data_IF_652431362148
#
_entry.id   IF_652431362148
#
_cell.length_a   1.000
_cell.length_b   1.000
_cell.length_c   1.000
_cell.angle_alpha   90.00
_cell.angle_beta   90.00
_cell.angle_gamma   90.00
#
_symmetry.space_group_name_H-M   'P 1'
#
loop_
_entity.id
_entity.type
_entity.pdbx_description
1 polymer ?
#
# COMPACT_ATOMS: atom_id res chain seq x y z
N UNK A 1 -7.16 -34.34 -2.42
CA UNK A 1 -5.70 -33.97 -1.35
C UNK A 1 -4.78 -32.76 -2.55
N UNK A 2 -4.26 -33.97 -3.78
CA UNK A 2 -3.04 -33.25 -4.24
C UNK A 2 -4.02 -31.96 -5.95
N UNK A 3 -5.36 -32.05 -6.03
CA UNK A 3 -6.25 -31.22 -6.61
C UNK A 3 -6.08 -30.17 -5.87
N UNK A 4 -6.50 -29.93 -4.29
CA UNK A 4 -7.17 -28.81 -3.98
C UNK A 4 -5.62 -27.75 -3.94
N UNK A 5 -4.56 -28.25 -3.69
CA UNK A 5 -2.84 -27.82 -3.23
C UNK A 5 -3.09 -27.10 -4.88
N UNK A 6 -3.08 -27.11 -5.56
CA UNK A 6 -3.17 -26.87 -6.88
C UNK A 6 -3.76 -25.67 -7.77
N UNK A 7 -5.06 -25.86 -6.87
CA UNK A 7 -6.00 -24.65 -7.20
C UNK A 7 -5.86 -23.77 -6.71
N UNK A 8 -5.45 -23.62 -4.74
CA UNK A 8 -4.96 -22.73 -4.36
C UNK A 8 -3.43 -21.65 -5.04
N UNK A 9 -2.90 -22.81 -5.40
CA UNK A 9 -1.56 -22.04 -5.94
C UNK A 9 -1.85 -21.38 -7.10
N UNK A 10 -2.83 -21.98 -8.13
CA UNK A 10 -3.19 -21.58 -9.39
C UNK A 10 -3.29 -20.00 -9.12
N UNK A 11 -4.63 -19.78 -8.17
CA UNK A 11 -5.07 -18.71 -7.63
C UNK A 11 -3.75 -17.26 -7.35
N UNK A 12 -3.03 -18.31 -6.45
CA UNK A 12 -1.59 -17.22 -5.72
C UNK A 12 -0.95 -16.47 -6.86
N UNK A 13 -0.66 -17.55 -8.19
CA UNK A 13 0.26 -17.46 -9.62
C UNK A 13 -0.56 -16.49 -9.90
N UNK A 14 -1.76 -16.27 -10.13
CA UNK A 14 -2.76 -15.51 -11.34
C UNK A 14 -2.92 -14.29 -10.18
N UNK A 15 -3.09 -14.07 -8.82
CA UNK A 15 -3.00 -12.63 -8.06
C UNK A 15 -1.59 -12.14 -8.56
N UNK A 16 -0.51 -12.71 -8.53
CA UNK A 16 0.66 -12.33 -8.82
C UNK A 16 0.99 -11.08 -10.64
N UNK A 17 0.43 -12.13 -11.37
CA UNK A 17 0.02 -11.47 -12.65
C UNK A 17 -0.65 -10.56 -12.78
N UNK A 18 -1.87 -10.41 -12.17
CA UNK A 18 -2.63 -9.03 -11.73
C UNK A 18 -2.05 -7.85 -10.81
N UNK A 19 -1.02 -8.04 -10.16
CA UNK A 19 -0.56 -7.31 -9.25
C UNK A 19 0.33 -6.84 -10.48
N UNK A 20 1.51 -7.67 -10.99
CA UNK A 20 2.14 -7.27 -11.79
C UNK A 20 1.67 -6.32 -13.39
N UNK A 21 0.24 -6.33 -13.36
CA UNK A 21 -0.06 -5.34 -14.88
C UNK A 21 -0.72 -4.30 -14.17
N UNK A 22 -0.72 -4.37 -12.46
CA UNK A 22 -0.97 -3.01 -11.85
C UNK A 22 -0.46 -2.01 -11.75
N UNK A 23 0.81 -2.32 -11.63
CA UNK A 23 2.04 -1.48 -11.53
C UNK A 23 3.20 -0.89 -12.17
N UNK A 24 3.30 0.40 -11.96
CA UNK A 24 4.62 1.27 -13.14
C UNK A 24 5.82 0.00 -13.02
N UNK A 25 5.99 0.00 -14.47
CA UNK A 25 6.65 -1.32 -14.90
C UNK A 25 8.33 -0.81 -14.92
N UNK A 26 8.99 -1.50 -14.47
CA UNK A 26 10.79 -1.71 -14.33
C UNK A 26 11.03 -0.84 -15.06
N UNK A 27 10.83 -0.58 -16.40
CA UNK A 27 10.89 -0.08 -17.65
C UNK A 27 11.03 1.21 -17.99
N UNK A 28 9.65 1.58 -16.77
CA UNK A 28 9.53 3.30 -17.04
C UNK A 28 8.52 3.27 -17.69
N UNK A 29 7.92 2.29 -18.22
CA UNK A 29 6.38 2.08 -18.78
C UNK A 29 5.20 2.04 -18.28
N UNK A 30 4.32 2.90 -18.51
CA UNK A 30 2.76 2.99 -17.65
C UNK A 30 1.60 1.39 -17.70
N UNK A 31 0.84 1.44 -16.72
CA UNK A 31 -0.06 0.06 -16.50
C UNK A 31 -0.38 0.16 -18.33
N UNK A 32 -1.09 1.06 -18.84
CA UNK A 32 -1.87 1.46 -19.73
C UNK A 32 -1.25 0.90 -21.03
N UNK A 33 0.30 0.86 -20.94
CA UNK A 33 1.24 0.51 -22.25
C UNK A 33 1.21 -0.89 -22.21
N UNK A 34 1.24 -1.96 -21.26
CA UNK A 34 1.24 -3.22 -20.97
C UNK A 34 2.60 -3.77 -21.04
N UNK A 35 2.43 -5.24 -21.02
CA UNK A 35 3.90 -5.94 -20.49
C UNK A 35 3.28 -7.13 -21.40
N UNK A 36 4.72 -7.22 -21.78
CA UNK A 36 4.77 -8.71 -22.98
C UNK A 36 4.93 -9.35 -21.95
N UNK A 37 4.49 -10.79 -22.50
CA UNK A 37 4.60 -12.23 -21.23
C UNK A 37 5.71 -12.49 -20.98
N UNK A 38 6.83 -12.50 -21.47
CA UNK A 38 8.43 -12.76 -21.27
C UNK A 38 8.79 -11.47 -19.96
N UNK A 39 8.25 -10.46 -20.08
CA UNK A 39 8.41 -9.47 -18.39
C UNK A 39 7.63 -10.29 -17.93
N UNK A 40 6.06 -10.35 -17.80
CA UNK A 40 5.33 -10.82 -16.60
C UNK A 40 5.68 -12.12 -16.11
N UNK A 41 6.32 -13.00 -16.97
CA UNK A 41 6.75 -14.49 -16.39
C UNK A 41 8.35 -14.19 -15.70
N UNK A 42 9.21 -13.19 -16.27
CA UNK A 42 10.32 -12.93 -15.61
C UNK A 42 9.93 -12.22 -13.74
N UNK A 43 9.35 -11.73 -13.87
CA UNK A 43 8.42 -10.65 -12.92
C UNK A 43 8.00 -11.40 -11.46
N UNK A 44 6.98 -12.10 -12.27
CA UNK A 44 5.99 -13.75 -11.49
C UNK A 44 6.77 -14.50 -11.23
N UNK A 45 8.60 -14.88 -11.61
CA UNK A 45 8.94 -16.34 -12.02
C UNK A 45 8.83 -17.83 -12.14
N UNK A 46 7.02 -16.98 -12.89
CA UNK A 46 6.58 -18.40 -13.71
C UNK A 46 7.23 -19.09 -15.24
N UNK A 47 7.13 -20.12 -15.43
CA UNK A 47 7.69 -20.49 -17.20
C UNK A 47 6.76 -19.72 -17.67
N UNK A 48 7.12 -19.43 -19.03
CA UNK A 48 6.39 -19.02 -20.10
C UNK A 48 4.94 -19.39 -20.49
N UNK A 49 5.09 -20.66 -20.53
CA UNK A 49 4.03 -21.67 -20.59
C UNK A 49 2.85 -21.57 -19.51
N UNK A 50 3.52 -21.75 -18.41
CA UNK A 50 2.50 -21.20 -17.22
C UNK A 50 1.91 -19.37 -17.16
N UNK A 51 2.80 -18.76 -17.59
CA UNK A 51 2.28 -17.90 -17.66
C UNK A 51 1.23 -17.76 -18.77
N UNK A 52 1.94 -18.43 -20.08
CA UNK A 52 0.92 -17.68 -20.85
C UNK A 52 -0.80 -18.39 -21.13
N UNK A 53 -0.71 -19.69 -20.09
CA UNK A 53 -1.99 -20.53 -19.77
C UNK A 53 -2.88 -19.62 -18.34
N UNK A 54 -2.22 -18.66 -17.59
CA UNK A 54 -3.04 -18.00 -16.44
C UNK A 54 -3.70 -17.03 -17.31
N UNK A 55 -2.64 -16.40 -18.39
CA UNK A 55 -2.98 -14.96 -19.14
C UNK A 55 -4.23 -15.43 -19.90
N UNK A 56 -4.05 -16.44 -20.34
CA UNK A 56 -5.18 -17.01 -21.68
C UNK A 56 -6.73 -17.16 -20.94
N UNK A 57 -6.63 -17.63 -19.12
CA UNK A 57 -7.32 -17.68 -18.18
C UNK A 57 -8.22 -16.37 -17.77
N UNK A 58 -7.05 -15.64 -17.58
CA UNK A 58 -7.93 -14.23 -17.33
C UNK A 58 -8.43 -13.15 -17.79
N UNK A 59 -8.03 -13.73 -19.39
CA UNK A 59 -8.66 -12.85 -20.10
C UNK A 59 -9.93 -13.48 -20.85
N UNK A 60 -10.10 -15.01 -20.91
CA UNK A 60 -11.30 -15.27 -20.94
C UNK A 60 -12.46 -14.42 -19.81
N UNK A 61 -11.66 -14.50 -18.59
CA UNK A 61 -12.92 -13.81 -17.16
C UNK A 61 -12.87 -12.07 -17.38
N UNK A 62 -12.38 -11.53 -18.41
CA UNK A 62 -11.94 -10.13 -18.94
C UNK A 62 -11.20 -9.49 -17.70
N UNK A 63 -10.11 -9.93 -16.65
CA UNK A 63 -9.75 -9.65 -15.48
C UNK A 63 -8.14 -9.00 -16.53
N UNK A 64 -7.88 -9.24 -17.45
CA UNK A 64 -7.14 -9.31 -18.15
C UNK A 64 -7.35 -9.00 -19.80
N UNK A 65 -6.95 -7.96 -20.56
CA UNK A 65 -6.52 -7.95 -22.18
C UNK A 65 -5.56 -7.85 -22.75
N UNK A 66 -5.34 -8.56 -24.45
CA UNK A 66 -4.35 -8.33 -25.12
C UNK A 66 -4.66 -7.66 -25.98
N UNK A 67 -3.56 -6.78 -26.06
CA UNK A 67 -3.35 -5.63 -27.34
C UNK A 67 -3.41 -6.79 -28.79
N UNK A 68 -3.87 -6.39 -29.55
CA UNK A 68 -3.97 -7.40 -31.03
C UNK A 68 -2.54 -6.91 -31.88
N UNK A 69 -2.49 -5.22 -31.69
CA UNK A 69 -0.94 -5.17 -32.20
C UNK A 69 0.42 -5.52 -32.05
N UNK A 70 0.57 -5.05 -30.26
CA UNK A 70 1.51 -4.68 -29.53
C UNK A 70 1.55 -6.05 -28.95
N UNK A 71 0.84 -7.21 -28.92
CA UNK A 71 0.60 -8.30 -28.39
C UNK A 71 1.15 -8.44 -26.33
N UNK A 72 0.72 -7.25 -25.89
CA UNK A 72 1.33 -7.12 -24.52
C UNK A 72 -0.34 -6.65 -24.17
N UNK A 73 0.00 -7.53 -22.76
CA UNK A 73 -1.30 -7.44 -21.70
C UNK A 73 -1.02 -6.68 -20.87
N UNK A 74 -2.45 -6.26 -20.60
CA UNK A 74 -3.18 -5.06 -18.99
C UNK A 74 -4.03 -5.36 -18.43
N UNK A 75 -4.32 -4.89 -17.63
CA UNK A 75 -5.47 -5.35 -16.83
C UNK A 75 -6.96 -4.63 -17.88
N UNK A 76 -7.75 -5.92 -17.75
CA UNK A 76 -8.96 -5.62 -18.64
C UNK A 76 -9.98 -5.16 -17.50
N UNK A 77 -11.33 -4.55 -18.22
CA UNK A 77 -12.56 -4.13 -17.76
C UNK A 77 -13.30 -4.73 -16.58
N UNK A 78 -12.98 -5.58 -15.81
CA UNK A 78 -13.19 -6.20 -14.88
C UNK A 78 -12.56 -6.26 -13.68
N UNK A 79 -11.24 -6.07 -14.25
CA UNK A 79 -10.63 -5.51 -12.84
C UNK A 79 -10.92 -4.30 -12.32
N UNK A 80 -11.00 -3.51 -13.02
CA UNK A 80 -12.05 -1.64 -12.85
C UNK A 80 -13.09 -1.83 -11.79
N UNK A 81 -14.51 -2.79 -12.89
CA UNK A 81 -15.49 -3.34 -11.86
C UNK A 81 -15.40 -4.14 -10.62
N UNK A 82 -14.42 -4.60 -9.96
CA UNK A 82 -14.14 -4.85 -8.63
C UNK A 82 -13.58 -4.14 -7.77
N UNK A 83 -12.57 -2.80 -8.52
CA UNK A 83 -11.81 -1.98 -7.48
C UNK A 83 -13.35 -0.96 -7.29
N UNK A 84 -13.33 -0.65 -8.34
CA UNK A 84 -15.10 0.51 -8.14
C UNK A 84 -15.89 -0.32 -6.85
N UNK A 85 -16.43 -1.65 -6.92
CA UNK A 85 -16.90 -2.54 -6.14
C UNK A 85 -16.62 -2.73 -5.06
N UNK A 86 -15.20 -2.51 -4.31
CA UNK A 86 -14.75 -2.77 -3.06
C UNK A 86 -14.55 -0.98 -2.38
N UNK A 87 -14.08 0.10 -3.03
CA UNK A 87 -13.61 1.16 -2.87
C UNK A 87 -15.58 1.31 -2.59
N UNK A 88 -16.85 1.28 -3.09
CA UNK A 88 -18.48 1.46 -3.03
C UNK A 88 -18.57 0.90 -1.63
N UNK A 89 -18.13 -0.82 -1.65
CA UNK A 89 -18.80 -1.60 0.08
C UNK A 89 -17.91 -0.88 0.54
N UNK A 90 -17.06 -0.53 0.93
CA UNK A 90 -15.95 -0.09 1.69
C UNK A 90 -16.32 1.59 2.12
N UNK A 91 -17.36 2.63 1.36
CA UNK A 91 -17.47 4.11 1.62
C UNK A 91 -16.20 4.65 1.19
N UNK A 92 -14.60 3.80 0.93
CA UNK A 92 -13.83 4.74 0.58
C UNK A 92 -13.55 5.66 -0.40
N UNK A 93 -14.41 5.75 -1.53
CA UNK A 93 -14.84 6.85 -2.27
C UNK A 93 -15.24 7.64 -2.07
N UNK A 94 -15.76 8.21 -0.85
CA UNK A 94 -16.07 9.77 0.07
C UNK A 94 -14.83 10.29 0.05
N UNK A 95 -13.57 9.31 0.21
CA UNK A 95 -12.47 9.80 1.27
C UNK A 95 -11.66 10.10 0.10
N UNK A 96 -11.78 10.24 -0.93
CA UNK A 96 -11.00 10.32 -2.20
C UNK A 96 -10.81 11.98 -2.43
N UNK A 97 -11.89 12.95 -2.04
CA UNK A 97 -11.93 14.16 -1.89
C UNK A 97 -11.16 15.02 -0.90
N UNK A 98 -10.60 14.24 0.18
CA UNK A 98 -10.31 14.43 1.02
C UNK A 98 -8.49 14.29 0.81
N UNK A 99 -8.31 13.07 0.63
CA UNK A 99 -6.95 12.81 -0.18
C UNK A 99 -6.55 14.09 -1.35
N UNK A 100 -7.28 14.17 -1.93
CA UNK A 100 -7.56 14.92 -2.99
C UNK A 100 -6.70 16.65 -2.50
N UNK A 101 -7.86 16.97 -1.47
CA UNK A 101 -7.35 18.29 -0.67
C UNK A 101 -5.96 18.15 -0.19
N UNK A 102 -6.00 17.35 0.68
CA UNK A 102 -4.79 17.26 1.54
C UNK A 102 -3.33 16.94 0.56
N UNK A 103 -3.45 15.91 -0.64
CA UNK A 103 -2.36 16.34 -1.51
C UNK A 103 -1.80 17.47 -2.22
N UNK A 104 -2.84 18.67 -2.45
CA UNK A 104 -2.93 19.79 -2.95
C UNK A 104 -2.65 21.05 -1.77
N UNK A 105 -2.70 20.73 -0.55
CA UNK A 105 -2.32 21.22 0.58
C UNK A 105 -0.68 21.36 1.15
N UNK A 106 -0.57 19.93 0.73
CA UNK A 106 0.92 19.73 1.19
C UNK A 106 1.98 19.76 0.03
N UNK A 107 1.66 19.39 -1.16
CA UNK A 107 2.66 19.14 -2.18
C UNK A 107 3.02 17.87 -2.25
N UNK A 108 2.91 16.88 -1.10
CA UNK A 108 3.38 15.50 -1.26
C UNK A 108 2.29 14.31 -1.95
N UNK A 109 2.93 13.27 -1.87
CA UNK A 109 1.60 12.18 -2.07
C UNK A 109 1.00 11.73 -0.86
N UNK A 110 -0.18 10.92 -1.10
CA UNK A 110 -1.13 11.49 0.10
C UNK A 110 -1.48 9.70 0.10
N UNK A 111 -1.52 8.90 0.93
CA UNK A 111 -2.12 7.11 0.66
C UNK A 111 -2.46 6.94 1.94
N UNK A 112 -3.87 6.11 1.43
CA UNK A 112 -4.60 5.77 2.40
C UNK A 112 -4.62 4.03 2.45
N UNK A 113 -4.17 3.62 3.99
CA UNK A 113 -3.65 2.32 3.53
C UNK A 113 -4.87 1.34 4.95
N UNK A 114 -4.87 -0.28 4.37
CA UNK A 114 -5.73 -0.70 5.29
C UNK A 114 -5.00 -2.04 5.91
N UNK A 115 -5.11 -2.23 7.33
CA UNK A 115 -4.79 -3.54 7.60
C UNK A 115 -5.47 -5.19 7.38
N UNK A 116 -4.76 -5.77 6.79
CA UNK A 116 -5.57 -7.42 6.37
C UNK A 116 -4.89 -8.37 6.96
N UNK A 117 -5.15 -8.92 8.09
CA UNK A 117 -4.52 -10.37 8.43
C UNK A 117 -2.69 -9.29 9.08
N UNK A 118 -1.55 -10.02 8.62
CA UNK A 118 -0.24 -9.68 9.09
C UNK A 118 0.02 -8.58 7.44
N UNK A 119 -0.73 -8.30 6.83
CA UNK A 119 -0.22 -7.45 5.55
C UNK A 119 -1.20 -5.93 5.69
N UNK A 120 -0.46 -4.98 5.33
CA UNK A 120 -0.78 -3.67 5.19
C UNK A 120 -0.93 -3.33 3.49
N UNK A 121 -2.01 -2.77 2.37
CA UNK A 121 -2.37 -2.59 1.51
C UNK A 121 -2.64 -1.48 1.20
N UNK A 122 -2.48 -0.17 0.32
CA UNK A 122 -2.47 0.88 0.26
C UNK A 122 -3.75 0.63 -0.78
N UNK A 123 -4.93 1.26 -0.26
CA UNK A 123 -6.50 1.16 -1.00
C UNK A 123 -6.98 2.24 -1.89
N UNK A 124 -5.90 3.42 -1.48
CA UNK A 124 -6.56 4.76 -2.06
C UNK A 124 -4.80 5.82 -1.83
N UNK A 125 -4.60 6.64 -3.09
CA UNK A 125 -3.59 7.10 -3.53
C UNK A 125 -3.80 8.39 -4.69
N UNK A 126 -3.09 9.21 -4.21
CA UNK A 126 -3.26 10.91 -4.52
C UNK A 126 -1.54 11.20 -5.10
N UNK A 127 -0.99 11.32 -5.92
CA UNK A 127 -0.06 11.30 -6.22
C UNK A 127 0.96 13.00 -6.31
N UNK A 128 1.71 13.56 -5.62
CA UNK A 128 2.69 14.46 -5.48
C UNK A 128 2.08 15.05 -7.13
N UNK A 129 2.09 16.46 -6.94
CA UNK A 129 2.33 17.42 -8.87
C UNK A 129 4.02 17.28 -8.98
N UNK A 130 4.18 17.21 -7.72
CA UNK A 130 5.96 17.15 -8.29
C UNK A 130 6.73 16.30 -8.66
N UNK A 131 7.42 16.81 -9.72
CA UNK A 131 8.72 15.48 -10.72
C UNK A 131 9.15 14.37 -9.98
N UNK A 132 9.80 15.45 -8.42
CA UNK A 132 10.40 13.88 -7.89
C UNK A 132 9.39 13.72 -6.99
N UNK A 133 9.20 12.75 -6.49
CA UNK A 133 8.42 12.51 -5.36
C UNK A 133 8.43 10.71 -5.12
N UNK A 134 7.89 10.81 -3.90
CA UNK A 134 7.93 9.52 -3.18
C UNK A 134 6.30 8.57 -3.03
N UNK A 135 6.25 7.77 -4.09
CA UNK A 135 5.00 6.92 -3.97
C UNK A 135 4.98 5.60 -3.35
N UNK A 136 3.74 5.52 -2.38
CA UNK A 136 3.49 4.25 -2.34
C UNK A 136 2.34 3.93 -2.92
N UNK A 137 2.83 2.56 -3.85
CA UNK A 137 1.65 2.73 -4.75
C UNK A 137 0.45 1.72 -4.40
N UNK A 138 -0.86 2.16 -5.18
CA UNK A 138 -2.32 1.67 -4.30
C UNK A 138 -1.84 -0.20 -4.84
N UNK A 139 -2.15 -1.23 -3.97
CA UNK A 139 -2.12 -2.62 -4.64
C UNK A 139 -0.88 -3.09 -3.49
N UNK A 140 -0.13 -2.04 -3.67
CA UNK A 140 1.24 -2.76 -2.89
C UNK A 140 1.34 -2.78 -1.45
N UNK A 141 1.87 -3.69 -1.38
CA UNK A 141 1.80 -4.26 0.45
C UNK A 141 2.99 -3.58 1.07
N UNK A 142 2.61 -3.04 2.19
CA UNK A 142 3.37 -2.59 3.07
C UNK A 142 4.68 -3.27 3.84
N UNK A 143 5.84 -2.95 4.07
CA UNK A 143 6.30 -3.36 4.93
C UNK A 143 6.14 -2.91 6.38
N UNK A 144 5.63 -3.38 7.05
CA UNK A 144 4.64 -2.83 8.71
C UNK A 144 5.69 -2.07 9.54
N UNK A 145 7.04 -3.01 9.66
CA UNK A 145 7.80 -1.98 10.83
C UNK A 145 8.68 -1.13 9.78
N UNK A 146 8.67 -1.05 8.63
CA UNK A 146 9.69 0.29 7.81
C UNK A 146 9.10 0.97 7.50
N UNK A 147 7.78 1.25 7.46
CA UNK A 147 6.58 2.61 7.04
C UNK A 147 5.93 2.92 8.10
N UNK A 148 5.58 4.40 8.12
CA UNK A 148 5.08 4.83 8.75
C UNK A 148 3.44 4.42 8.78
N UNK A 149 2.57 4.26 8.00
CA UNK A 149 1.85 3.55 8.04
C UNK A 149 1.59 2.09 8.68
N UNK A 150 2.75 1.52 7.90
CA UNK A 150 2.34 -0.01 8.62
C UNK A 150 2.45 0.17 10.07
N UNK A 151 3.70 1.26 10.53
CA UNK A 151 4.11 1.58 12.12
C UNK A 151 2.59 2.03 12.82
N UNK A 152 1.56 2.72 12.21
CA UNK A 152 0.27 2.81 12.98
C UNK A 152 -0.35 1.94 12.73
N UNK A 153 -1.00 1.12 11.93
CA UNK A 153 -1.98 -0.41 11.40
C UNK A 153 -1.03 -1.03 12.63
N UNK A 154 0.22 -1.67 13.20
CA UNK A 154 0.34 -2.26 14.25
C UNK A 154 -0.07 -1.91 15.36
N UNK A 155 0.41 -0.25 15.34
CA UNK A 155 -0.14 0.12 16.83
C UNK A 155 -1.30 0.05 17.47
N UNK A 156 -2.39 0.66 16.18
CA UNK A 156 -3.70 0.66 16.14
C UNK A 156 -4.39 -0.55 16.06
N UNK A 157 -3.85 -1.89 15.46
CA UNK A 157 -4.52 -2.63 15.41
C UNK A 157 -5.35 -3.82 15.88
N UNK A 158 -5.19 -3.24 17.12
CA UNK A 158 -5.73 -3.98 18.44
C UNK A 158 -5.09 -4.74 19.76
N UNK A 159 -3.73 -5.56 18.92
CA UNK A 159 -3.14 -5.91 19.69
C UNK A 159 -2.04 -5.41 20.70
N UNK A 160 -1.65 -5.77 21.59
CA UNK A 160 -1.04 -5.04 22.19
C UNK A 160 0.63 -4.48 21.47
N UNK A 161 1.52 -3.94 21.73
CA UNK A 161 2.80 -3.87 21.10
C UNK A 161 3.64 -4.81 20.97
N UNK A 162 4.02 -5.65 21.89
CA UNK A 162 4.93 -7.09 21.90
C UNK A 162 4.45 -8.02 20.79
N UNK A 163 3.06 -8.52 21.41
CA UNK A 163 2.26 -9.09 20.24
C UNK A 163 2.03 -8.71 18.94
N UNK A 164 1.75 -7.09 18.26
CA UNK A 164 1.66 -7.04 17.33
C UNK A 164 3.17 -6.63 16.45
N UNK A 165 4.29 -6.38 17.60
CA UNK A 165 5.91 -6.83 17.14
C UNK A 165 6.46 -8.13 16.41
N UNK A 166 5.69 -9.16 17.32
CA UNK A 166 5.92 -10.71 17.15
C UNK A 166 5.16 -11.53 16.00
N UNK A 167 4.28 -10.53 15.34
CA UNK A 167 3.14 -10.90 14.96
C UNK A 167 4.18 -10.82 12.99
N UNK A 168 4.52 -10.40 12.96
CA UNK A 168 5.53 -10.03 11.77
C UNK A 168 6.29 -10.66 11.40
N UNK A 169 7.12 -11.70 12.30
CA UNK A 169 7.89 -12.33 12.14
C UNK A 169 9.54 -11.84 12.15
N UNK A 170 10.11 -12.16 10.92
CA UNK A 170 11.66 -11.72 10.88
C UNK A 170 11.72 -9.96 10.24
N UNK A 171 12.94 -9.32 11.13
CA UNK A 171 12.64 -7.88 10.60
C UNK A 171 13.55 -8.06 9.53
N UNK A 172 13.00 -7.65 7.91
CA UNK A 172 14.23 -7.56 7.74
C UNK A 172 15.18 -5.76 7.43
N UNK A 173 16.03 -6.16 7.58
CA UNK A 173 17.01 -4.75 7.41
C UNK A 173 16.95 -3.82 6.08
N UNK A 174 17.03 -3.07 5.75
CA UNK A 174 16.97 -2.10 4.45
C UNK A 174 17.79 -1.16 4.42
N UNK A 175 17.93 -0.45 5.53
CA UNK A 175 18.96 0.56 5.53
C UNK A 175 19.09 0.47 7.03
N UNK A 176 20.45 1.62 7.20
CA UNK A 176 20.96 1.61 8.51
C UNK A 176 20.44 2.27 9.80
N UNK A 177 19.24 2.69 9.46
CA UNK A 177 17.73 3.03 10.32
C UNK A 177 17.12 2.19 10.38
N UNK A 178 16.59 1.29 9.66
CA UNK A 178 15.67 0.11 9.71
C UNK A 178 15.83 -0.23 10.80
N UNK A 179 14.21 -0.27 11.85
CA UNK A 179 14.01 -1.21 12.76
C UNK A 179 14.13 -2.27 12.86
N UNK A 180 15.04 -3.17 13.59
CA UNK A 180 15.47 -4.53 12.68
C UNK A 180 15.59 -5.63 13.98
N UNK A 181 14.48 -5.34 15.32
CA UNK A 181 14.23 -6.54 16.39
C UNK A 181 13.32 -5.76 16.67
N UNK A 182 12.25 -7.11 17.13
CA UNK A 182 10.99 -6.90 17.52
C UNK A 182 10.84 -6.26 18.69
N UNK A 183 11.74 -6.44 19.71
CA UNK A 183 11.69 -5.55 21.08
C UNK A 183 12.20 -3.64 20.70
N UNK A 184 12.73 -3.40 20.03
CA UNK A 184 12.60 -2.07 19.41
C UNK A 184 11.53 -1.98 18.26
N UNK A 185 11.14 -2.67 17.87
CA UNK A 185 9.74 -2.42 17.22
C UNK A 185 8.44 -2.20 18.30
N UNK A 186 8.64 -3.27 19.36
CA UNK A 186 7.22 -2.60 20.37
C UNK A 186 7.51 -1.47 21.40
N UNK A 187 8.51 -1.25 21.91
CA UNK A 187 9.07 0.10 22.15
C UNK A 187 8.19 1.62 20.92
N UNK A 188 8.83 1.29 20.11
CA UNK A 188 8.18 2.08 18.92
C UNK A 188 6.88 2.26 19.18
N UNK A 189 5.95 1.40 19.00
CA UNK A 189 4.69 1.20 18.71
C UNK A 189 3.91 1.32 20.23
N UNK A 190 4.83 1.60 21.25
CA UNK A 190 4.04 2.23 22.56
C UNK A 190 4.15 3.59 22.60
N UNK A 191 5.35 4.18 21.69
CA UNK A 191 5.85 5.12 21.72
C UNK A 191 4.37 6.35 20.60
N UNK A 192 4.22 5.74 19.56
CA UNK A 192 3.19 5.70 18.49
C UNK A 192 1.88 5.66 19.24
N UNK A 193 1.24 4.85 20.27
CA UNK A 193 -0.02 4.94 20.93
C UNK A 193 0.18 6.38 21.93
N UNK A 194 1.34 6.60 22.18
CA UNK A 194 1.01 7.78 23.22
C UNK A 194 1.24 9.11 22.58
N UNK A 195 1.62 9.01 21.51
CA UNK A 195 1.51 10.55 20.79
C UNK A 195 0.77 10.47 19.44
N UNK A 196 0.16 9.38 18.94
CA UNK A 196 -0.56 9.26 18.02
C UNK A 196 -0.87 9.03 16.86
N UNK A 197 0.98 9.18 16.07
CA UNK A 197 1.09 9.12 14.96
C UNK A 197 2.53 8.53 14.95
N UNK A 198 3.16 8.00 13.67
CA UNK A 198 4.35 7.71 13.39
C UNK A 198 4.96 8.06 12.39
N UNK A 199 6.54 8.50 12.10
CA UNK A 199 6.93 8.79 11.26
C UNK A 199 7.80 7.41 10.17
N UNK A 200 8.38 8.01 9.72
CA UNK A 200 9.10 6.53 8.54
C UNK A 200 10.73 7.96 8.14
N UNK A 201 11.99 7.99 8.75
CA UNK A 201 13.17 9.01 8.38
C UNK A 201 14.10 8.16 7.69
N UNK A 202 13.82 7.67 6.35
CA UNK A 202 14.93 6.65 5.91
C UNK A 202 14.41 5.34 6.18
N UNK A 203 14.05 4.42 6.74
CA UNK A 203 14.27 2.79 7.31
C UNK A 203 13.45 2.52 6.50
N UNK A 204 12.77 2.60 5.00
CA UNK A 204 12.87 2.01 3.88
C UNK A 204 13.45 1.98 3.03
N UNK A 205 13.61 3.31 2.59
CA UNK A 205 14.52 4.03 1.78
C UNK A 205 15.55 5.26 2.26
N UNK A 206 16.95 5.44 2.10
CA UNK A 206 18.12 6.65 2.78
C UNK A 206 16.86 7.96 2.40
N UNK A 207 16.76 8.20 1.15
CA UNK A 207 15.94 9.45 0.56
C UNK A 207 14.55 9.53 0.60
N UNK A 208 14.02 8.62 1.56
CA UNK A 208 12.17 8.84 1.44
C UNK A 208 12.02 8.90 2.61
N UNK A 209 11.25 10.24 3.68
CA UNK A 209 10.68 10.78 4.48
C UNK A 209 9.19 10.30 4.77
N UNK A 210 7.99 10.07 5.68
CA UNK A 210 6.71 10.14 5.88
C UNK A 210 6.80 10.18 6.83
N UNK A 211 5.62 10.66 7.22
CA UNK A 211 4.11 10.61 8.33
C UNK A 211 3.22 9.83 8.29
N UNK A 212 2.23 9.02 9.31
CA UNK A 212 1.09 8.73 9.23
C UNK A 212 0.30 8.67 10.36
N UNK A 213 -1.07 8.56 10.98
CA UNK A 213 -1.96 8.90 11.67
C UNK A 213 -3.01 7.93 11.54
N UNK A 214 -3.04 7.43 12.59
CA UNK A 214 -4.82 6.57 12.81
C UNK A 214 -5.54 7.21 12.26
N UNK A 215 -6.80 6.09 10.92
CA UNK A 215 -8.54 6.98 10.95
C UNK A 215 -8.71 5.98 11.76
N UNK A 216 -9.45 7.05 12.98
CA UNK A 216 -10.15 6.19 14.18
C UNK A 216 -11.59 7.12 14.14
N UNK A 217 -12.47 6.37 14.31
CA UNK A 217 -13.60 7.00 14.98
C UNK A 217 -13.78 7.19 16.13
N UNK A 218 -14.66 8.53 16.95
CA UNK A 218 -14.84 8.77 18.06
C UNK A 218 -14.79 7.86 19.05
N UNK A 219 -14.30 7.57 20.16
CA UNK A 219 -14.40 6.75 21.29
C UNK A 219 -13.68 5.75 20.68
N UNK A 220 -12.82 5.24 20.09
CA UNK A 220 -12.39 3.48 19.68
C UNK A 220 -10.93 4.01 19.39
N UNK A 221 -10.11 2.61 19.91
CA UNK A 221 -8.78 2.62 20.54
C UNK A 221 -8.55 2.17 19.63
N UNK A 222 -8.86 1.27 18.10
CA UNK A 222 -8.21 0.86 17.26
C UNK A 222 -9.09 1.10 15.82
N UNK A 223 -8.15 0.79 15.22
CA UNK A 223 -8.61 1.11 13.08
C UNK A 223 -7.92 -0.20 12.84
N UNK A 224 -9.12 -0.35 11.72
CA UNK A 224 -8.32 -0.51 10.16
C UNK A 224 -7.07 0.14 8.99
N UNK A 225 -7.49 1.35 9.36
CA UNK A 225 -6.76 2.58 8.34
C UNK A 225 -5.86 3.53 8.80
N UNK A 226 -4.66 3.38 7.89
CA UNK A 226 -3.49 4.49 8.12
C UNK A 226 -3.76 5.66 7.27
N UNK A 227 -3.69 6.66 7.37
CA UNK A 227 -3.23 8.19 6.93
C UNK A 227 -2.25 8.00 6.41
N UNK A 228 -1.02 8.17 5.55
CA UNK A 228 -0.08 9.22 5.44
C UNK A 228 0.68 9.63 3.97
N UNK A 229 1.38 10.66 4.68
CA UNK A 229 1.73 11.53 3.65
C UNK A 229 3.39 11.24 3.18
N UNK A 230 4.03 10.94 2.11
CA UNK A 230 5.34 10.77 1.48
C UNK A 230 5.83 11.83 0.66
N UNK A 231 7.14 11.51 1.32
CA UNK A 231 8.12 12.55 0.30
C UNK A 231 9.52 12.63 0.03
N UNK A 232 10.28 13.09 -0.65
CA UNK A 232 11.95 12.68 -0.51
C UNK A 232 12.35 13.63 1.02
N UNK A 233 12.87 13.21 1.51
CA UNK A 233 13.96 13.52 2.67
C UNK A 233 14.34 15.18 2.48
N UNK A 234 14.67 15.75 1.49
CA UNK A 234 15.20 16.80 1.22
C UNK A 234 13.73 17.91 1.67
N UNK A 235 12.64 17.73 1.41
CA UNK A 235 11.65 18.36 1.65
C UNK A 235 10.57 17.84 3.13
N UNK A 236 10.42 16.72 3.42
CA UNK A 236 10.21 16.42 4.21
C UNK A 236 11.20 16.26 5.85
N UNK A 237 11.59 17.68 6.10
CA UNK A 237 12.18 17.49 7.04
C UNK A 237 11.96 17.39 8.68
N UNK A 238 12.17 17.25 9.88
CA UNK A 238 11.69 17.63 11.41
C UNK A 238 10.69 18.75 11.34
N UNK A 239 11.00 20.12 11.16
CA UNK A 239 9.81 21.28 11.44
C UNK A 239 8.71 20.84 10.29
N UNK A 240 8.80 20.71 9.44
CA UNK A 240 7.73 20.32 8.06
C UNK A 240 7.04 19.23 8.69
N UNK A 241 7.69 17.86 9.14
CA UNK A 241 7.35 16.67 9.18
C UNK A 241 6.29 16.88 10.17
N UNK A 242 6.60 17.95 11.17
CA UNK A 242 5.57 18.24 12.31
C UNK A 242 4.41 18.74 12.30
N UNK A 243 4.69 19.67 10.99
CA UNK A 243 3.70 20.43 10.83
C UNK A 243 2.50 19.45 9.34
N UNK A 244 3.18 18.56 8.52
CA UNK A 244 2.31 17.71 8.07
C UNK A 244 1.64 16.80 8.91
N UNK A 245 1.90 16.26 10.45
CA UNK A 245 1.06 15.45 11.62
C UNK A 245 0.42 16.69 11.83
N UNK A 246 -0.33 17.70 12.11
CA UNK A 246 -1.09 17.90 12.08
C UNK A 246 -2.27 18.56 11.07
N UNK A 247 -2.01 18.44 9.82
CA UNK A 247 -2.76 18.60 8.62
C UNK A 247 -3.44 16.92 8.39
N UNK A 248 -2.36 15.79 8.48
CA UNK A 248 -3.10 14.56 8.44
C UNK A 248 -3.92 14.02 9.75
N UNK A 249 -3.97 14.78 10.84
CA UNK A 249 -4.66 14.46 11.66
C UNK A 249 -6.11 14.97 11.57
N UNK A 250 -6.26 16.42 10.96
CA UNK A 250 -7.38 16.75 10.47
C UNK A 250 -7.92 16.12 9.32
N UNK A 251 -7.22 15.60 8.47
CA UNK A 251 -7.71 14.77 7.26
C UNK A 251 -8.41 13.77 7.55
N UNK A 252 -7.27 12.79 8.74
CA UNK A 252 -7.85 11.41 9.25
C UNK A 252 -9.50 11.50 10.19
N UNK A 253 -9.54 12.55 10.39
CA UNK A 253 -10.43 13.19 11.18
C UNK A 253 -11.55 13.25 10.51
N UNK A 254 -11.60 13.94 9.56
CA UNK A 254 -12.64 14.36 8.37
C UNK A 254 -13.20 13.33 7.63
N UNK A 255 -11.80 11.93 7.28
CA UNK A 255 -12.17 10.86 6.69
C UNK A 255 -13.17 9.27 7.59
N UNK A 256 -12.79 9.55 9.20
CA UNK A 256 -13.31 9.09 10.35
C UNK A 256 -15.06 9.59 10.54
N UNK A 257 -14.88 10.66 10.01
CA UNK A 257 -16.71 11.40 10.41
C UNK A 257 -17.26 10.51 8.83
N UNK A 258 -16.65 10.18 8.16
CA UNK A 258 -17.57 9.54 6.78
C UNK A 258 -18.26 8.33 7.40
N UNK A 259 -17.72 7.80 8.62
CA UNK A 259 -17.69 5.81 8.98
C UNK A 259 -16.32 5.17 8.76
N UNK A 260 -15.58 5.46 7.80
CA UNK A 260 -14.39 4.93 7.56
C UNK A 260 -13.67 4.90 8.57
N UNK A 261 -13.09 4.02 9.14
CA UNK A 261 -12.53 3.38 10.58
C UNK A 261 -11.97 2.10 10.57
#
# INVERSE_FOLDING_TARGET
MAAEAGGVQSVARAAAILRTLAEPHADGSQPADGLALASIAKTTGLSPSTTHRLLRALTGEHLVEQDPASERYRLGPLAGVLGQGYLASAGLERAVPILRKLCRETDESVSLATLHGTTALVVLQEHSPQPLRVDHLAGKELFLHASAMGKVLLAFGGSNAKDAASSIGELQKFTAVTIASQSALARELDAIRERGWATNEGERYEGANGVAVPVMASGTATTSFALGIQGPATRLTGERMTELVEICLRAASDIAALGIH
#
